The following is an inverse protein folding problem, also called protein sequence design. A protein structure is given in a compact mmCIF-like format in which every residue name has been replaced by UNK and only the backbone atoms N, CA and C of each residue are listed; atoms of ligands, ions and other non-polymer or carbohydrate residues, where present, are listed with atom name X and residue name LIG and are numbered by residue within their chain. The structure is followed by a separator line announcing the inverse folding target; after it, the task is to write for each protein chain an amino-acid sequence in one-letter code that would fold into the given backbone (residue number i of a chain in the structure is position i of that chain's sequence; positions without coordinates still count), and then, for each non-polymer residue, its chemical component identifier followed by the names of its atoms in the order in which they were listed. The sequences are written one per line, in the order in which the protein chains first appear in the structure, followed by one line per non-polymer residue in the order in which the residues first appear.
data_IF_856336557238
#
_entry.id   IF_856336557238
#
_cell.length_a   1.000
_cell.length_b   1.000
_cell.length_c   1.000
_cell.angle_alpha   90.00
_cell.angle_beta   90.00
_cell.angle_gamma   90.00
#
_symmetry.space_group_name_H-M   'P 1'
#
loop_
_entity.id
_entity.type
_entity.pdbx_description
1 polymer ?
#
# COMPACT_ATOMS: atom_id res chain seq x y z
N UNK A 1 -17.81 -14.09 29.92
CA UNK A 1 -17.16 -12.50 29.55
C UNK A 1 -16.27 -12.70 29.59
N UNK A 2 -15.02 -13.38 29.59
CA UNK A 2 -13.73 -13.41 29.47
C UNK A 2 -13.58 -14.03 27.14
N UNK A 3 -13.99 -14.73 27.01
CA UNK A 3 -14.36 -15.21 25.62
C UNK A 3 -14.38 -14.05 24.61
N UNK A 4 -15.71 -13.09 24.94
CA UNK A 4 -15.95 -11.99 24.45
C UNK A 4 -15.14 -10.49 24.05
N UNK A 5 -14.71 -10.65 25.70
CA UNK A 5 -13.40 -9.49 25.39
C UNK A 5 -12.31 -10.02 24.65
N UNK A 6 -11.78 -11.44 24.76
CA UNK A 6 -10.51 -11.40 24.10
C UNK A 6 -11.07 -11.49 22.26
N UNK A 7 -12.15 -11.79 22.13
CA UNK A 7 -13.12 -11.55 20.81
C UNK A 7 -12.77 -10.37 20.00
N UNK A 8 -13.37 -9.33 21.09
CA UNK A 8 -13.61 -7.59 20.62
C UNK A 8 -11.88 -7.48 20.73
N UNK A 9 -10.73 -7.25 21.83
CA UNK A 9 -9.71 -7.04 21.33
C UNK A 9 -8.59 -7.26 20.04
N UNK A 10 -9.08 -8.79 19.70
CA UNK A 10 -8.70 -9.24 18.52
C UNK A 10 -8.79 -9.19 17.18
N UNK A 11 -10.26 -8.36 17.27
CA UNK A 11 -10.76 -7.62 15.82
C UNK A 11 -10.57 -5.97 16.01
N UNK A 12 -10.18 -5.31 16.65
CA UNK A 12 -9.38 -3.84 16.59
C UNK A 12 -8.22 -4.21 16.30
N UNK A 13 -7.71 -4.95 17.00
CA UNK A 13 -6.27 -5.03 16.23
C UNK A 13 -5.74 -5.45 14.86
N UNK A 14 -6.61 -6.25 14.29
CA UNK A 14 -6.88 -6.75 13.08
C UNK A 14 -7.46 -5.39 12.17
N UNK A 15 -7.87 -4.57 12.87
CA UNK A 15 -8.65 -3.57 12.06
C UNK A 15 -7.14 -2.35 12.10
N UNK A 16 -6.46 -1.91 13.17
CA UNK A 16 -5.80 -1.05 13.23
C UNK A 16 -4.19 -1.71 12.29
N UNK A 17 -4.46 -3.34 12.06
CA UNK A 17 -3.30 -3.36 11.41
C UNK A 17 -3.48 -3.51 9.68
N UNK A 18 -4.67 -3.57 9.24
CA UNK A 18 -5.51 -3.07 8.11
C UNK A 18 -5.46 -1.96 7.73
N UNK A 19 -5.63 -0.69 8.66
CA UNK A 19 -5.26 0.33 8.33
C UNK A 19 -4.16 0.93 8.11
N UNK A 20 -3.47 0.73 8.67
CA UNK A 20 -1.75 0.88 8.90
C UNK A 20 -1.46 1.08 7.30
N UNK A 21 -1.88 -0.29 6.42
CA UNK A 21 -1.41 -1.06 5.59
C UNK A 21 -2.01 0.22 4.42
N UNK A 22 -3.49 0.30 4.26
CA UNK A 22 -3.98 1.05 3.98
C UNK A 22 -3.59 2.09 3.69
N UNK A 23 -3.26 3.00 4.84
CA UNK A 23 -2.56 4.13 5.15
C UNK A 23 -1.28 4.49 4.09
N UNK A 24 -0.72 3.35 4.09
CA UNK A 24 0.82 3.29 3.76
C UNK A 24 0.34 3.55 1.89
N UNK A 25 -0.47 2.92 1.32
CA UNK A 25 -0.99 2.83 -0.46
C UNK A 25 -1.47 4.21 -0.46
N UNK A 26 -2.29 4.88 0.62
CA UNK A 26 -3.53 6.09 0.20
C UNK A 26 -1.71 7.03 -0.38
N UNK A 27 -1.04 7.56 1.04
CA UNK A 27 0.22 8.33 1.01
C UNK A 27 1.31 8.06 -0.15
N UNK A 28 1.72 6.49 -0.38
CA UNK A 28 2.67 6.50 -1.95
C UNK A 28 1.53 6.80 -3.10
N UNK A 29 0.21 6.37 -2.77
CA UNK A 29 -0.30 6.53 -4.22
C UNK A 29 -0.11 7.77 -4.56
N UNK A 30 -0.58 8.78 -3.63
CA UNK A 30 -0.39 10.60 -3.75
C UNK A 30 0.90 11.10 -4.02
N UNK A 31 1.88 10.46 -3.60
CA UNK A 31 3.12 10.63 -3.94
C UNK A 31 3.28 10.94 -5.60
N UNK A 32 3.03 9.40 -6.05
CA UNK A 32 2.79 9.45 -7.18
C UNK A 32 2.46 9.97 -8.45
N UNK A 33 0.87 10.63 -7.32
CA UNK A 33 0.07 11.37 -8.80
C UNK A 33 0.56 12.47 -8.54
N UNK A 34 1.60 13.11 -7.48
CA UNK A 34 2.13 14.18 -7.45
C UNK A 34 3.47 14.07 -8.09
N UNK A 35 4.28 12.63 -8.24
CA UNK A 35 5.38 12.76 -9.43
C UNK A 35 4.62 13.05 -10.86
N UNK A 36 3.67 12.96 -11.10
CA UNK A 36 3.01 12.79 -12.48
C UNK A 36 3.00 14.06 -12.97
N UNK A 37 1.93 14.69 -12.02
CA UNK A 37 1.57 15.82 -11.97
C UNK A 37 2.25 16.84 -11.59
N UNK A 38 2.98 17.20 -11.07
CA UNK A 38 3.86 18.23 -10.70
C UNK A 38 3.22 19.15 -9.27
N UNK A 39 2.49 18.44 -8.90
CA UNK A 39 1.11 19.97 -8.17
C UNK A 39 1.65 20.43 -7.08
N UNK A 40 2.80 19.56 -6.08
CA UNK A 40 3.56 20.37 -4.90
C UNK A 40 5.15 19.74 -5.51
N UNK A 41 6.04 20.85 -5.23
CA UNK A 41 7.51 21.09 -5.65
C UNK A 41 7.52 19.89 -4.40
N UNK A 42 8.05 18.77 -4.93
CA UNK A 42 8.73 17.79 -3.99
C UNK A 42 10.32 17.24 -5.43
N UNK A 43 10.80 18.30 -5.73
CA UNK A 43 11.54 18.12 -6.80
C UNK A 43 12.81 17.23 -5.79
N UNK A 44 13.14 16.88 -5.26
CA UNK A 44 13.43 16.20 -4.27
C UNK A 44 13.11 14.88 -4.16
N UNK A 45 12.37 14.00 -4.43
CA UNK A 45 11.69 12.59 -4.20
C UNK A 45 12.12 12.19 -5.76
N UNK A 46 12.22 12.89 -6.94
CA UNK A 46 12.66 12.33 -8.43
C UNK A 46 12.44 11.31 -8.55
N UNK A 47 11.33 10.70 -8.91
CA UNK A 47 11.17 9.10 -9.21
C UNK A 47 11.20 8.08 -7.73
N UNK A 48 11.34 8.61 -6.44
CA UNK A 48 11.52 7.74 -5.44
C UNK A 48 9.99 7.23 -5.21
N UNK A 49 9.32 8.11 -5.27
CA UNK A 49 7.78 7.45 -5.24
C UNK A 49 6.97 6.12 -6.37
N UNK A 50 7.70 6.37 -7.24
CA UNK A 50 7.37 5.17 -8.22
C UNK A 50 8.19 3.97 -7.47
N UNK A 51 9.36 3.87 -7.27
CA UNK A 51 10.36 3.24 -7.17
C UNK A 51 10.30 2.48 -5.78
N UNK A 52 9.79 3.34 -4.76
CA UNK A 52 9.43 2.76 -3.13
C UNK A 52 8.79 1.55 -3.17
N UNK A 53 7.39 1.76 -3.96
CA UNK A 53 6.55 0.20 -3.77
C UNK A 53 7.51 -1.05 -3.94
N UNK A 54 8.64 -1.20 -4.09
CA UNK A 54 9.20 -2.21 -4.61
C UNK A 54 9.99 -2.55 -3.14
N UNK A 55 10.09 -2.28 -2.17
CA UNK A 55 10.61 -2.09 -1.07
C UNK A 55 9.71 -2.48 0.11
N UNK A 56 8.91 -1.23 -0.16
CA UNK A 56 8.19 -1.13 1.32
C UNK A 56 7.15 -1.33 1.18
N UNK A 57 6.53 -2.03 -0.34
CA UNK A 57 5.06 -2.82 -0.11
C UNK A 57 5.30 -4.59 0.86
N UNK A 58 6.41 -4.86 0.48
CA UNK A 58 6.51 -6.30 1.31
C UNK A 58 6.42 -6.22 2.59
N UNK A 59 7.41 -4.97 2.93
CA UNK A 59 6.73 -4.61 4.58
C UNK A 59 5.45 -4.40 4.73
N UNK A 60 4.67 -3.65 4.17
CA UNK A 60 3.45 -2.91 4.33
C UNK A 60 2.49 -4.20 4.44
N UNK A 61 2.72 -4.83 3.39
CA UNK A 61 1.35 -6.23 3.02
C UNK A 61 1.32 -7.00 4.21
N UNK A 62 2.49 -7.03 4.99
CA UNK A 62 2.67 -7.92 6.16
C UNK A 62 1.30 -8.35 6.88
N UNK A 63 1.53 -6.79 7.45
CA UNK A 63 0.35 -6.42 8.94
C UNK A 63 -1.30 -6.23 8.26
N UNK A 64 -1.22 -5.99 6.44
CA UNK A 64 -3.06 -6.08 6.21
C UNK A 64 -3.05 -8.15 6.12
N UNK A 65 -2.27 -8.49 5.68
CA UNK A 65 -2.23 -10.44 5.41
C UNK A 65 -2.76 -10.77 7.18
N UNK A 66 -1.96 -10.28 8.13
CA UNK A 66 -2.04 -10.68 9.41
C UNK A 66 -3.42 -10.56 9.48
N UNK A 67 -3.25 -8.76 9.74
CA UNK A 67 -4.83 -8.65 10.21
C UNK A 67 -6.15 -9.73 9.50
N UNK A 68 -5.90 -9.57 8.59
CA UNK A 68 -7.07 -10.92 7.12
C UNK A 68 -7.37 -12.02 7.79
N UNK A 69 -6.39 -12.71 8.21
CA UNK A 69 -6.36 -13.64 9.22
C UNK A 69 -6.85 -13.61 10.54
N UNK A 70 -6.69 -12.48 11.48
CA UNK A 70 -7.17 -12.51 12.55
C UNK A 70 -8.64 -12.10 12.74
N UNK A 71 -9.32 -11.08 11.69
CA UNK A 71 -10.35 -10.36 11.13
C UNK A 71 -10.55 -10.55 9.66
N UNK A 72 -11.21 -11.75 8.99
CA UNK A 72 -11.69 -11.28 7.74
C UNK A 72 -12.51 -10.36 7.30
N UNK A 73 -11.86 -9.00 7.61
CA UNK A 73 -11.97 -8.12 7.45
C UNK A 73 -12.19 -7.24 5.72
N UNK A 74 -13.06 -6.55 5.34
CA UNK A 74 -12.94 -6.03 3.73
C UNK A 74 -12.25 -5.11 3.27
N UNK A 75 -11.60 -4.06 5.12
CA UNK A 75 -10.21 -3.22 4.63
C UNK A 75 -8.94 -4.03 4.80
N UNK A 76 -9.41 -5.16 5.34
CA UNK A 76 -7.90 -5.84 5.25
C UNK A 76 -7.32 -6.34 3.59
N UNK A 77 -8.44 -6.93 3.19
CA UNK A 77 -8.50 -7.11 2.12
C UNK A 77 -8.31 -6.27 0.97
N UNK A 78 -9.05 -4.79 1.22
CA UNK A 78 -8.76 -3.72 0.02
C UNK A 78 -7.26 -3.26 0.40
N UNK A 79 -6.71 -3.74 1.48
CA UNK A 79 -5.45 -3.20 2.16
C UNK A 79 -4.09 -3.93 1.03
N UNK A 80 -4.31 -5.58 0.85
CA UNK A 80 -4.02 -6.14 0.23
C UNK A 80 -3.88 -6.30 -1.26
N UNK A 81 -5.21 -6.25 -1.83
CA UNK A 81 -5.20 -6.00 -3.42
C UNK A 81 -4.48 -4.57 -3.71
N UNK A 82 -4.38 -3.52 -2.63
CA UNK A 82 -3.90 -2.48 -3.49
C UNK A 82 -2.14 -2.06 -3.44
N UNK A 83 -2.06 -2.77 -2.32
CA UNK A 83 -0.53 -2.95 -1.95
C UNK A 83 -0.35 -3.88 -3.15
N UNK A 84 -0.47 -4.94 -3.68
CA UNK A 84 -0.11 -5.88 -4.77
C UNK A 84 -0.39 -5.02 -6.28
N UNK A 85 -1.34 -3.98 -6.17
CA UNK A 85 -1.52 -3.43 -7.23
C UNK A 85 -0.45 -2.42 -7.32
N UNK A 86 0.23 -2.06 -6.66
CA UNK A 86 1.15 -0.55 -6.08
C UNK A 86 2.33 -1.42 -6.10
N UNK A 87 2.84 -2.41 -5.65
CA UNK A 87 4.15 -3.27 -6.19
C UNK A 87 4.27 -3.29 -7.82
N UNK A 88 3.07 -3.57 -8.33
CA UNK A 88 3.55 -3.77 -9.77
C UNK A 88 3.60 -2.07 -10.83
N UNK A 89 3.45 -1.22 -10.07
CA UNK A 89 4.02 0.14 -10.82
C UNK A 89 5.25 0.31 -10.72
N UNK A 90 6.46 0.09 -10.10
CA UNK A 90 7.77 -0.08 -10.44
C UNK A 90 8.04 -1.04 -11.40
N UNK A 91 7.47 -1.79 -11.81
CA UNK A 91 7.53 -2.62 -13.10
C UNK A 91 6.76 -2.37 -13.97
N UNK A 92 5.60 -1.71 -14.30
CA UNK A 92 4.82 -1.39 -14.96
C UNK A 92 5.20 0.30 -15.59
N UNK A 93 6.12 0.81 -15.01
CA UNK A 93 6.58 2.06 -15.41
C UNK A 93 7.50 1.86 -16.20
N UNK A 94 8.53 1.52 -16.21
CA UNK A 94 9.71 1.16 -17.26
C UNK A 94 9.48 0.83 -18.42
N UNK A 95 8.75 -0.48 -18.51
CA UNK A 95 7.94 -1.29 -19.58
C UNK A 95 6.82 -0.16 -20.30
N UNK A 96 6.05 0.57 -19.95
CA UNK A 96 5.61 1.69 -20.91
C UNK A 96 6.18 2.68 -21.23
N UNK A 97 7.05 3.13 -20.16
CA UNK A 97 7.89 4.03 -20.60
C UNK A 97 9.14 3.60 -21.85
N UNK A 98 9.47 2.65 -21.91
CA UNK A 98 9.87 1.78 -23.13
C UNK A 98 9.22 1.77 -24.19
N UNK A 99 7.94 1.39 -24.08
CA UNK A 99 7.01 1.25 -24.83
C UNK A 99 6.51 2.61 -26.04
N UNK A 100 5.99 3.87 -24.97
CA UNK A 100 5.73 4.93 -25.36
C UNK A 100 7.18 5.65 -26.06
N UNK A 101 8.15 5.86 -25.52
CA UNK A 101 8.84 6.97 -25.73
C UNK A 101 10.65 6.22 -26.33
N UNK A 102 10.16 4.60 -27.05
CA UNK A 102 10.89 4.65 -27.86
C UNK A 102 12.17 3.52 -26.76
N UNK A 103 13.26 2.59 -27.12
CA UNK A 103 14.42 2.48 -26.25
C UNK A 103 15.73 3.82 -26.28
#
# INVERSE_FOLDING_TARGET
MDATVKTTKSGIIGGILGGISLLYVIINTLLILNFFTGLIAAEKLQGLPIIAPIFLVPLMIVPAIIGFFIKKDKLCLWAIILNIILFLVPISYPVIGTLVFGP
#
